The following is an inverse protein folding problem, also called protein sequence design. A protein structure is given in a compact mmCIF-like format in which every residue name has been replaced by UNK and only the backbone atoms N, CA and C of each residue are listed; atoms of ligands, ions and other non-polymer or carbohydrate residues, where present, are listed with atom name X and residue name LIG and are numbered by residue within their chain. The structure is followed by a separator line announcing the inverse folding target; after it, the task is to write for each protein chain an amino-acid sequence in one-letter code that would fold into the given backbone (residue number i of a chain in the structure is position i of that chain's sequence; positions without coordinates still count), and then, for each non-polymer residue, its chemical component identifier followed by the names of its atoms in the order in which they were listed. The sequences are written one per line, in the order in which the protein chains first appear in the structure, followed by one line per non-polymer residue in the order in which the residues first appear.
data_IF_117547313012
#
_entry.id   IF_117547313012
#
_cell.length_a   1.000
_cell.length_b   1.000
_cell.length_c   1.000
_cell.angle_alpha   90.00
_cell.angle_beta   90.00
_cell.angle_gamma   90.00
#
_symmetry.space_group_name_H-M   'P 1'
#
loop_
_entity.id
_entity.type
_entity.pdbx_description
1 polymer ?
#
# COMPACT_ATOMS: atom_id res chain seq x y z
N UNK A 1 5.31 -31.89 -17.80
CA UNK A 1 5.96 -31.86 -16.38
C UNK A 1 6.03 -30.25 -16.18
N UNK A 2 5.38 -29.63 -15.88
CA UNK A 2 5.59 -28.22 -14.91
C UNK A 2 6.82 -28.29 -13.97
N UNK A 3 7.98 -28.00 -13.80
CA UNK A 3 8.88 -28.10 -12.53
C UNK A 3 8.02 -28.24 -11.62
N UNK A 4 8.02 -28.42 -10.37
CA UNK A 4 7.30 -28.38 -8.90
C UNK A 4 8.22 -27.80 -8.27
N UNK A 5 8.01 -26.24 -8.10
CA UNK A 5 8.48 -25.41 -7.35
C UNK A 5 8.71 -26.00 -5.77
N UNK A 6 10.57 -26.00 -5.50
CA UNK A 6 10.42 -26.45 -4.46
C UNK A 6 10.46 -25.74 -3.36
N UNK A 7 9.50 -25.28 -2.30
CA UNK A 7 9.17 -24.24 -1.34
C UNK A 7 10.29 -24.23 -0.08
N UNK A 8 10.55 -25.89 0.16
CA UNK A 8 11.82 -25.23 0.96
C UNK A 8 13.25 -25.06 0.61
N UNK A 9 13.43 -24.43 -0.70
CA UNK A 9 14.58 -24.42 -1.43
C UNK A 9 14.17 -22.93 -1.19
N UNK A 10 12.89 -22.23 -1.78
CA UNK A 10 12.69 -20.78 -1.65
C UNK A 10 12.79 -20.22 -0.72
N UNK A 11 12.70 -21.07 0.97
CA UNK A 11 12.71 -20.79 2.09
C UNK A 11 14.31 -20.69 2.44
N UNK A 12 15.20 -21.82 1.88
CA UNK A 12 16.37 -21.40 1.84
C UNK A 12 17.01 -20.72 1.43
N UNK A 13 16.68 -20.11 -0.22
CA UNK A 13 17.32 -18.99 -0.76
C UNK A 13 17.02 -17.49 -0.08
N UNK A 14 15.81 -17.53 0.79
CA UNK A 14 15.55 -16.40 1.17
C UNK A 14 16.68 -15.90 1.88
N UNK A 15 16.52 -16.82 3.26
CA UNK A 15 17.67 -16.63 4.36
C UNK A 15 19.03 -16.32 3.52
N UNK A 16 19.28 -17.08 2.73
CA UNK A 16 20.92 -16.50 2.38
C UNK A 16 20.48 -15.17 1.51
N UNK A 17 19.62 -14.89 0.75
CA UNK A 17 19.70 -13.44 0.33
C UNK A 17 19.31 -12.60 1.27
N UNK A 18 18.41 -12.79 2.44
CA UNK A 18 18.24 -11.72 3.54
C UNK A 18 19.82 -11.48 4.21
N UNK A 19 20.59 -12.09 4.40
CA UNK A 19 22.30 -11.67 5.00
C UNK A 19 23.01 -11.04 3.64
N UNK A 20 22.62 -10.82 2.62
CA UNK A 20 23.12 -9.63 1.92
C UNK A 20 22.57 -8.05 2.37
N UNK A 21 21.15 -8.28 2.42
CA UNK A 21 20.09 -7.27 2.98
C UNK A 21 20.24 -6.78 4.49
N UNK A 22 21.28 -7.58 5.80
CA UNK A 22 20.99 -7.52 6.70
C UNK A 22 21.17 -6.15 7.33
N UNK A 23 21.79 -4.61 6.99
CA UNK A 23 22.23 -3.70 7.28
C UNK A 23 20.57 -2.69 7.05
N UNK A 24 19.75 -3.48 5.59
CA UNK A 24 18.81 -2.62 4.96
C UNK A 24 17.49 -2.23 6.08
N UNK A 25 17.48 -3.22 7.46
CA UNK A 25 16.28 -2.75 7.89
C UNK A 25 14.47 -3.55 7.84
N UNK A 26 14.80 -3.87 6.56
CA UNK A 26 13.69 -4.90 6.12
C UNK A 26 12.95 -5.66 6.99
N UNK A 27 13.61 -6.41 7.45
CA UNK A 27 12.33 -7.46 8.09
C UNK A 27 12.84 -6.68 9.85
N UNK A 28 11.76 -7.44 10.81
CA UNK A 28 12.25 -7.08 12.07
C UNK A 28 12.04 -8.29 12.90
N UNK A 29 11.68 -9.39 11.73
CA UNK A 29 11.33 -10.52 12.14
C UNK A 29 11.17 -11.65 11.67
N UNK A 30 11.80 -12.32 11.63
CA UNK A 30 11.17 -13.88 10.82
C UNK A 30 11.45 -15.48 11.25
N UNK A 31 11.14 -15.97 11.03
CA UNK A 31 10.58 -17.19 11.60
C UNK A 31 11.19 -18.17 10.42
N UNK A 32 12.28 -18.81 10.76
CA UNK A 32 13.22 -19.67 10.10
C UNK A 32 11.96 -21.70 9.66
N UNK A 33 12.27 -21.71 11.34
CA UNK A 33 11.61 -23.05 11.67
C UNK A 33 10.10 -22.91 11.15
N UNK A 34 8.92 -22.06 11.29
CA UNK A 34 7.65 -22.51 11.06
C UNK A 34 7.78 -21.95 9.68
N UNK A 35 8.14 -21.56 8.66
CA UNK A 35 8.33 -21.05 7.53
C UNK A 35 8.94 -22.65 6.30
N UNK A 36 9.97 -23.32 7.06
CA UNK A 36 10.65 -24.66 7.15
C UNK A 36 9.02 -25.17 6.91
N UNK A 37 8.57 -25.76 7.92
CA UNK A 37 7.46 -26.66 8.11
C UNK A 37 6.69 -26.65 7.13
N UNK A 38 5.58 -25.38 6.69
CA UNK A 38 4.85 -24.97 6.08
C UNK A 38 5.42 -25.14 4.52
N UNK A 39 6.60 -24.82 4.26
CA UNK A 39 7.28 -25.23 2.86
C UNK A 39 7.46 -27.02 2.82
N UNK A 40 7.72 -27.48 3.60
CA UNK A 40 7.57 -29.42 3.44
C UNK A 40 6.17 -29.06 3.19
N UNK A 41 5.13 -29.23 3.70
CA UNK A 41 3.86 -29.21 3.98
C UNK A 41 3.43 -28.68 2.18
N UNK A 42 4.04 -28.10 1.86
CA UNK A 42 3.82 -27.12 0.32
C UNK A 42 4.11 -28.32 -0.71
N UNK A 43 5.61 -29.14 -0.40
CA UNK A 43 6.13 -29.94 -1.52
C UNK A 43 5.95 -31.12 -1.33
N UNK A 44 5.27 -31.04 -0.26
CA UNK A 44 4.27 -33.26 -0.02
C UNK A 44 3.31 -32.93 -0.93
N UNK A 45 2.73 -32.10 -1.59
CA UNK A 45 1.06 -31.97 -2.35
C UNK A 45 1.50 -32.18 -3.28
N UNK A 46 0.79 -33.01 -4.18
CA UNK A 46 0.65 -34.09 -5.31
C UNK A 46 -0.04 -32.49 -6.31
N UNK A 47 -0.53 -31.77 -6.30
CA UNK A 47 -1.07 -30.65 -6.86
C UNK A 47 -0.99 -29.45 -6.02
N UNK A 48 -0.98 -28.32 -6.59
CA UNK A 48 -1.08 -27.44 -6.35
C UNK A 48 -2.55 -26.80 -5.71
N UNK A 49 -2.90 -26.18 -4.07
CA UNK A 49 -4.22 -26.26 -3.80
C UNK A 49 -4.42 -24.90 -4.38
N UNK A 50 -3.58 -23.44 -4.48
CA UNK A 50 -4.05 -22.27 -5.21
C UNK A 50 -2.67 -22.02 -5.96
N UNK A 51 -3.44 -20.84 -6.78
CA UNK A 51 -2.25 -19.87 -7.22
C UNK A 51 -0.93 -19.74 -6.77
N UNK A 52 -1.15 -19.34 -4.98
CA UNK A 52 -0.02 -18.75 -4.46
C UNK A 52 0.69 -20.10 -3.04
N UNK A 53 0.18 -21.12 -3.34
CA UNK A 53 0.34 -22.71 -2.31
C UNK A 53 2.30 -22.39 -2.94
N UNK A 54 2.62 -22.59 -1.68
CA UNK A 54 4.11 -22.47 -1.51
C UNK A 54 4.72 -20.94 -1.48
N UNK A 55 4.70 -19.78 -2.23
CA UNK A 55 4.52 -18.43 -2.11
C UNK A 55 4.49 -18.04 -0.74
N UNK A 56 5.88 -17.19 -0.67
CA UNK A 56 6.48 -16.15 0.89
C UNK A 56 5.90 -15.23 0.68
N UNK A 57 5.21 -14.83 1.62
CA UNK A 57 4.55 -13.26 2.44
C UNK A 57 5.65 -13.08 3.37
N UNK A 58 5.51 -11.67 3.53
CA UNK A 58 6.06 -10.53 4.26
C UNK A 58 4.84 -10.10 5.00
N UNK A 59 4.90 -9.76 6.31
CA UNK A 59 3.66 -8.92 6.77
C UNK A 59 4.02 -7.73 7.42
N UNK A 60 3.50 -6.61 7.83
CA UNK A 60 3.71 -5.34 8.06
C UNK A 60 3.03 -5.72 9.79
N UNK A 61 4.30 -5.59 10.77
CA UNK A 61 4.01 -5.73 12.25
C UNK A 61 2.45 -4.95 13.08
N UNK A 62 1.33 -4.01 12.32
CA UNK A 62 0.63 -4.14 12.53
C UNK A 62 -0.67 -4.81 12.19
N UNK A 63 -0.54 -5.91 11.25
CA UNK A 63 -1.24 -7.49 11.07
C UNK A 63 -1.23 -8.33 12.08
N UNK A 64 -2.17 -8.93 12.42
CA UNK A 64 -1.72 -10.01 13.53
C UNK A 64 -1.59 -11.33 12.54
N UNK A 65 -0.50 -11.78 13.19
CA UNK A 65 0.61 -13.07 12.90
C UNK A 65 0.49 -14.11 13.69
N UNK A 66 -0.05 -15.13 14.16
CA UNK A 66 0.03 -16.17 15.59
C UNK A 66 1.75 -16.00 15.80
N UNK A 67 2.00 -16.28 17.08
CA UNK A 67 3.51 -15.95 17.10
C UNK A 67 4.27 -15.42 16.81
N UNK A 68 3.84 -14.10 16.12
CA UNK A 68 4.99 -13.05 15.37
C UNK A 68 4.74 -11.90 15.99
N UNK A 69 5.42 -11.18 16.23
CA UNK A 69 5.36 -9.42 17.01
C UNK A 69 4.66 -9.01 16.61
N UNK A 70 3.52 -8.33 17.15
CA UNK A 70 2.53 -7.20 16.70
C UNK A 70 3.12 -5.83 17.21
N UNK A 71 3.89 -5.58 17.05
CA UNK A 71 4.67 -4.14 17.57
C UNK A 71 4.45 -2.64 17.00
N UNK A 72 3.42 -2.54 16.09
CA UNK A 72 3.15 -1.56 14.63
C UNK A 72 4.16 -0.50 14.70
N UNK A 73 5.73 -0.79 14.86
CA UNK A 73 6.93 -0.31 15.30
C UNK A 73 6.77 0.81 16.38
N UNK A 74 6.53 0.67 17.31
CA UNK A 74 6.62 0.76 18.73
C UNK A 74 7.16 0.36 19.57
N UNK A 75 8.18 0.94 20.18
CA UNK A 75 9.46 0.56 21.17
C UNK A 75 8.59 -0.32 22.37
N UNK A 76 7.28 0.83 23.02
CA UNK A 76 6.35 -0.19 24.18
C UNK A 76 5.90 -1.09 23.91
N UNK A 77 5.54 -1.82 22.67
CA UNK A 77 5.36 -3.29 22.02
C UNK A 77 6.10 -4.23 21.88
N UNK A 78 7.55 -4.08 22.07
CA UNK A 78 8.26 -4.68 20.96
C UNK A 78 8.61 -6.33 21.31
N UNK A 79 7.92 -6.57 22.55
CA UNK A 79 8.04 -7.59 23.36
C UNK A 79 6.34 -8.02 23.56
N UNK A 80 5.64 -7.57 22.72
CA UNK A 80 4.04 -7.71 22.57
C UNK A 80 3.95 -8.89 21.26
N UNK A 81 3.84 -10.28 21.19
CA UNK A 81 3.39 -11.03 20.52
C UNK A 81 1.84 -11.69 20.36
N UNK A 82 1.30 -11.63 18.96
CA UNK A 82 0.33 -12.29 19.02
C UNK A 82 -0.25 -13.32 19.01
N UNK A 83 -1.41 -13.49 19.33
CA UNK A 83 -1.66 -15.17 20.14
C UNK A 83 -2.81 -15.90 18.89
N UNK A 84 -3.26 -15.15 17.96
CA UNK A 84 -4.15 -15.02 17.01
C UNK A 84 -3.56 -14.91 15.31
N UNK A 85 -4.10 -15.22 14.25
CA UNK A 85 -3.69 -14.46 13.00
C UNK A 85 -4.94 -14.20 12.94
N UNK A 86 -4.68 -12.63 12.14
CA UNK A 86 -5.72 -11.82 11.44
C UNK A 86 -6.32 -13.06 10.48
N UNK A 87 -8.27 -12.70 10.17
CA UNK A 87 -8.96 -13.58 8.99
C UNK A 87 -7.98 -13.75 7.49
N UNK A 88 -7.38 -12.26 6.98
CA UNK A 88 -6.91 -12.65 5.86
C UNK A 88 -4.87 -13.30 6.08
N UNK A 89 -4.62 -13.43 6.97
CA UNK A 89 -3.62 -14.20 7.07
C UNK A 89 -3.78 -16.20 7.57
N UNK A 90 -5.24 -16.41 8.17
CA UNK A 90 -5.71 -17.30 7.91
C UNK A 90 -5.88 -17.90 6.74
N UNK A 91 -6.48 -16.95 5.79
CA UNK A 91 -6.62 -16.90 4.31
C UNK A 91 -5.59 -17.58 3.74
N UNK A 92 -4.15 -16.89 4.14
CA UNK A 92 -3.25 -16.53 3.34
C UNK A 92 -2.79 -18.09 3.46
N UNK A 93 -2.29 -19.36 5.19
CA UNK A 93 -2.23 -20.50 5.32
C UNK A 93 -3.10 -21.15 4.71
N UNK A 94 -4.47 -21.14 4.94
CA UNK A 94 -5.11 -21.95 4.70
C UNK A 94 -4.91 -22.82 2.91
N UNK A 95 -4.51 -21.43 2.17
CA UNK A 95 -4.01 -21.42 0.60
C UNK A 95 -2.83 -22.40 0.72
N UNK A 96 -1.93 -22.57 1.52
CA UNK A 96 -0.56 -22.55 0.72
C UNK A 96 0.18 -21.45 1.22
N UNK A 97 0.10 -20.53 1.20
CA UNK A 97 1.07 -19.69 1.43
C UNK A 97 1.45 -19.36 2.92
N UNK A 98 3.23 -18.93 2.39
CA UNK A 98 4.03 -19.43 3.60
C UNK A 98 4.67 -17.91 4.36
N UNK A 99 4.19 -17.52 5.37
CA UNK A 99 4.58 -16.32 5.97
C UNK A 99 5.92 -16.48 6.77
N UNK A 100 6.61 -15.85 5.88
CA UNK A 100 7.96 -15.85 6.07
C UNK A 100 8.72 -14.95 7.29
N UNK A 101 7.97 -13.75 7.49
CA UNK A 101 8.62 -12.66 8.67
C UNK A 101 7.56 -11.44 9.03
N UNK A 102 7.87 -10.67 9.82
CA UNK A 102 7.35 -9.12 9.81
C UNK A 102 8.45 -7.91 9.44
N UNK A 103 7.74 -7.10 8.45
CA UNK A 103 8.72 -6.61 7.95
C UNK A 103 9.23 -5.09 8.92
N UNK A 104 9.71 -3.90 8.55
CA UNK A 104 9.87 -2.97 9.21
C UNK A 104 8.61 -1.83 9.41
N UNK A 105 8.23 -0.82 9.43
CA UNK A 105 7.34 -0.07 9.26
C UNK A 105 7.24 1.48 10.33
N UNK A 106 7.02 2.47 9.89
CA UNK A 106 6.95 3.92 10.17
C UNK A 106 6.39 3.29 11.66
N UNK A 107 6.41 4.12 13.28
CA UNK A 107 6.25 3.83 14.28
C UNK A 107 4.66 4.63 14.28
N UNK A 108 3.83 3.50 14.74
CA UNK A 108 2.38 3.61 14.48
C UNK A 108 1.91 3.73 13.28
N UNK A 109 1.87 3.27 12.29
CA UNK A 109 1.66 3.14 10.69
C UNK A 109 1.56 5.09 10.81
N UNK A 110 2.06 5.85 11.52
CA UNK A 110 2.38 7.63 11.25
C UNK A 110 3.69 7.93 10.91
N UNK A 111 4.00 8.03 9.83
CA UNK A 111 4.87 8.60 9.12
C UNK A 111 4.81 8.19 7.51
N UNK A 112 6.10 8.52 6.83
CA UNK A 112 5.68 8.54 5.01
C UNK A 112 7.61 8.08 4.70
N UNK A 113 8.10 7.63 5.27
CA UNK A 113 10.09 7.35 4.64
C UNK A 113 10.52 6.38 5.63
N UNK A 114 9.21 5.81 6.90
CA UNK A 114 10.06 4.13 7.42
C UNK A 114 11.59 4.63 7.90
N UNK A 115 11.61 5.60 8.48
CA UNK A 115 12.52 6.04 9.59
C UNK A 115 12.54 6.78 10.49
N UNK A 116 10.81 6.53 11.50
CA UNK A 116 10.52 6.45 12.71
C UNK A 116 10.42 5.33 14.01
N UNK A 117 11.21 3.75 13.08
CA UNK A 117 10.65 2.82 13.65
C UNK A 117 11.87 2.81 14.73
N UNK A 118 11.43 2.41 15.51
CA UNK A 118 12.15 1.87 16.99
C UNK A 118 13.01 0.88 16.70
N UNK A 119 13.27 0.12 15.35
CA UNK A 119 14.23 -0.47 14.69
C UNK A 119 15.30 -0.37 13.30
N UNK A 120 14.89 1.06 13.81
CA UNK A 120 15.61 2.15 12.74
C UNK A 120 15.18 2.20 11.46
N UNK A 121 15.64 3.03 10.42
CA UNK A 121 15.30 3.21 9.26
C UNK A 121 15.52 2.22 8.64
N UNK A 122 14.39 1.77 7.22
CA UNK A 122 14.49 0.73 5.98
C UNK A 122 15.31 1.80 5.05
N UNK A 123 16.09 0.85 4.40
CA UNK A 123 17.14 1.20 3.31
C UNK A 123 16.18 0.88 2.35
N UNK A 124 16.34 1.69 1.17
CA UNK A 124 15.95 1.84 -0.07
C UNK A 124 16.78 0.58 -1.02
N UNK A 125 16.52 -0.62 -1.24
CA UNK A 125 16.88 -1.54 -2.39
C UNK A 125 17.59 -1.18 -3.68
N UNK A 126 17.34 -0.06 -4.24
CA UNK A 126 17.08 0.34 -5.38
C UNK A 126 18.33 1.02 -5.42
N UNK A 127 18.26 2.19 -4.13
CA UNK A 127 19.47 3.14 -4.09
C UNK A 127 19.56 3.62 -2.52
N UNK A 128 20.15 3.32 -1.54
CA UNK A 128 20.45 3.60 -0.39
C UNK A 128 20.58 4.92 0.03
N UNK A 129 20.69 5.86 -0.34
CA UNK A 129 20.75 7.14 -0.61
C UNK A 129 19.40 7.77 -0.47
N UNK A 130 18.44 7.54 -0.56
CA UNK A 130 16.84 7.21 -1.54
C UNK A 130 15.60 6.89 -0.54
N UNK A 131 14.67 7.43 0.20
CA UNK A 131 13.86 6.50 1.33
C UNK A 131 13.53 5.32 0.64
N UNK A 132 12.68 4.59 1.38
CA UNK A 132 11.67 3.36 0.87
C UNK A 132 10.24 4.11 1.14
N UNK A 133 9.95 4.76 1.23
CA UNK A 133 8.61 5.71 1.38
C UNK A 133 8.29 5.04 3.44
N UNK A 134 6.71 5.04 3.01
CA UNK A 134 6.36 4.80 4.23
C UNK A 134 4.36 4.96 4.35
N UNK A 135 4.15 4.38 5.37
CA UNK A 135 4.58 3.86 6.28
C UNK A 135 4.61 2.44 6.02
N UNK A 136 4.89 1.75 5.26
CA UNK A 136 4.66 0.37 5.03
C UNK A 136 5.89 0.09 4.18
N UNK A 137 7.37 0.34 4.35
CA UNK A 137 8.21 0.99 3.72
C UNK A 137 9.37 -0.34 3.77
N UNK A 138 9.30 -0.93 4.76
CA UNK A 138 9.99 -2.29 4.48
C UNK A 138 9.27 -4.02 3.95
N UNK A 139 7.67 -3.47 3.59
CA UNK A 139 6.62 -4.27 3.36
C UNK A 139 7.19 -4.38 1.44
N UNK A 140 7.13 -2.65 0.89
CA UNK A 140 7.85 -2.27 -0.20
C UNK A 140 9.30 -3.13 -0.21
N UNK A 141 10.10 -2.70 0.34
CA UNK A 141 11.75 -3.49 -0.04
C UNK A 141 11.96 -4.85 0.16
N UNK A 142 10.84 -5.59 1.10
CA UNK A 142 10.85 -7.03 0.61
C UNK A 142 10.88 -7.90 -0.70
N UNK A 143 9.55 -6.44 -1.28
CA UNK A 143 9.60 -6.96 -2.81
C UNK A 143 10.64 -6.49 -3.54
N UNK A 144 10.91 -5.71 -3.84
CA UNK A 144 11.71 -4.51 -4.30
C UNK A 144 12.84 -5.52 -4.52
N UNK A 145 13.20 -5.73 -3.47
CA UNK A 145 14.76 -6.92 -3.52
C UNK A 145 14.64 -8.14 -3.70
N UNK A 146 13.31 -8.55 -4.13
CA UNK A 146 12.92 -9.62 -4.34
C UNK A 146 13.05 -10.94 -3.75
N UNK A 147 13.04 -10.61 -2.19
CA UNK A 147 13.27 -11.37 -0.76
C UNK A 147 11.71 -12.39 -0.96
N UNK A 148 10.72 -11.68 -1.13
CA UNK A 148 9.08 -12.44 -1.06
C UNK A 148 8.61 -12.07 -2.24
N UNK A 149 7.52 -13.04 -2.81
CA UNK A 149 6.61 -12.83 -3.87
C UNK A 149 5.49 -12.08 -3.56
N UNK A 150 4.94 -11.78 -2.36
CA UNK A 150 4.15 -10.98 -1.76
C UNK A 150 4.09 -10.57 -0.42
N UNK A 151 4.35 -8.70 0.11
CA UNK A 151 4.18 -8.33 0.89
C UNK A 151 2.77 -7.66 1.50
N UNK A 152 2.07 -7.72 2.83
CA UNK A 152 1.17 -7.40 3.00
C UNK A 152 1.56 -5.69 4.13
N UNK A 153 0.17 -4.85 3.79
CA UNK A 153 0.96 -3.44 4.32
C UNK A 153 -0.36 -2.72 5.12
N UNK A 154 -0.11 -1.54 5.25
CA UNK A 154 -1.96 -0.85 5.41
C UNK A 154 -1.48 0.71 4.84
N UNK A 155 -2.74 0.68 4.33
CA UNK A 155 -2.36 2.43 3.76
C UNK A 155 -3.96 3.09 4.17
N UNK A 156 -3.63 4.24 5.00
CA UNK A 156 -4.53 5.06 5.63
C UNK A 156 -4.33 6.53 4.68
N UNK A 157 -3.11 6.97 4.33
CA UNK A 157 -3.64 7.94 3.43
C UNK A 157 -2.50 7.95 1.98
N UNK A 158 -2.24 6.67 1.72
CA UNK A 158 -1.19 6.35 0.82
C UNK A 158 0.28 5.44 1.37
N UNK A 159 -0.07 4.60 2.83
CA UNK A 159 1.00 4.09 3.14
C UNK A 159 1.52 2.82 2.33
N UNK A 160 0.31 2.21 1.64
CA UNK A 160 0.89 1.12 0.54
C UNK A 160 1.69 2.06 -0.81
N UNK A 161 0.61 2.29 -1.36
CA UNK A 161 0.81 3.38 -2.77
C UNK A 161 2.01 3.70 -2.63
N UNK A 162 2.26 4.85 -2.05
CA UNK A 162 3.21 5.36 -1.63
C UNK A 162 5.25 4.60 -1.70
N UNK A 163 4.98 4.05 -0.74
CA UNK A 163 6.17 3.12 -0.55
C UNK A 163 6.82 2.47 -1.38
N UNK A 164 5.40 1.89 -2.60
CA UNK A 164 5.62 1.22 -3.96
C UNK A 164 5.66 1.67 -5.27
N UNK A 165 5.42 2.98 -4.90
CA UNK A 165 6.17 3.90 -6.23
C UNK A 165 7.24 4.14 -5.94
N UNK A 166 7.56 4.38 -4.88
CA UNK A 166 9.56 4.39 -4.64
C UNK A 166 10.84 3.66 -4.76
N UNK A 167 9.65 2.09 -4.12
CA UNK A 167 10.62 0.96 -4.54
C UNK A 167 10.40 0.32 -6.04
N UNK A 168 9.75 1.06 -6.89
CA UNK A 168 9.34 0.43 -7.99
C UNK A 168 8.53 -1.11 -8.23
N UNK A 169 7.62 -1.22 -7.54
CA UNK A 169 6.95 -2.52 -7.21
C UNK A 169 5.43 -2.00 -7.48
N UNK A 170 4.37 -2.60 -7.91
CA UNK A 170 2.84 -2.45 -7.81
C UNK A 170 2.62 -2.51 -6.22
N UNK A 171 1.51 -1.72 -6.12
CA UNK A 171 0.87 -1.42 -4.59
C UNK A 171 -0.55 -1.18 -4.77
N UNK A 172 -1.27 -1.95 -4.58
CA UNK A 172 -2.72 -2.38 -4.05
C UNK A 172 -3.35 -1.59 -3.09
N UNK A 173 -4.32 -0.85 -3.10
CA UNK A 173 -5.20 -0.50 -1.98
C UNK A 173 -7.07 -0.75 -2.41
N UNK A 174 -7.13 -1.77 -1.75
CA UNK A 174 -8.97 -2.31 -2.14
C UNK A 174 -9.57 -1.50 -1.63
N UNK A 175 -11.07 -1.54 -1.98
CA UNK A 175 -11.54 -0.91 -1.64
C UNK A 175 -12.27 -0.54 0.02
N UNK A 176 -12.20 0.29 0.89
CA UNK A 176 -12.30 0.54 2.00
C UNK A 176 -13.28 -0.59 2.77
N UNK A 177 -12.74 -1.54 3.85
CA UNK A 177 -13.68 -2.28 4.29
C UNK A 177 -14.02 -3.52 3.92
N UNK A 178 -13.40 -3.78 2.62
CA UNK A 178 -13.27 -4.92 2.14
C UNK A 178 -12.84 -6.46 2.74
N UNK A 179 -11.49 -5.88 3.71
CA UNK A 179 -11.06 -6.54 5.03
C UNK A 179 -11.76 -6.31 6.71
N UNK A 180 -11.52 -7.03 6.96
CA UNK A 180 -12.16 -6.27 8.43
C UNK A 180 -11.14 -5.93 9.20
N UNK A 181 -10.99 -4.65 9.51
CA UNK A 181 -9.84 -4.44 10.81
C UNK A 181 -10.04 -4.22 11.69
N UNK A 182 -10.64 -4.99 12.95
CA UNK A 182 -10.76 -5.35 13.95
C UNK A 182 -9.64 -6.11 14.63
N UNK A 183 -8.66 -6.77 13.91
CA UNK A 183 -7.38 -7.18 14.64
C UNK A 183 -5.98 -6.45 14.01
N UNK A 184 -6.54 -5.70 13.81
CA UNK A 184 -5.27 -4.33 13.46
C UNK A 184 -4.76 -3.43 14.44
N UNK A 185 -3.46 -3.35 14.42
CA UNK A 185 -3.23 -2.16 15.62
C UNK A 185 -3.70 -1.02 14.65
N UNK A 186 -4.81 -0.16 15.01
CA UNK A 186 -4.97 0.67 13.97
C UNK A 186 -4.51 2.19 14.51
N UNK A 187 -4.11 3.02 13.25
CA UNK A 187 -4.17 4.20 13.16
C UNK A 187 -5.46 4.93 13.61
N UNK A 188 -5.93 4.71 12.01
CA UNK A 188 -7.47 5.39 12.38
C UNK A 188 -8.86 3.96 11.88
N UNK A 189 -9.50 3.93 12.57
CA UNK A 189 -10.70 3.22 12.37
C UNK A 189 -11.53 3.30 10.82
N UNK A 190 -11.54 4.56 10.62
CA UNK A 190 -11.92 5.10 9.67
C UNK A 190 -11.44 4.84 8.29
N UNK A 191 -10.28 5.05 8.13
CA UNK A 191 -9.21 5.25 6.56
C UNK A 191 -8.23 3.73 6.72
N UNK A 192 -8.02 3.49 7.72
CA UNK A 192 -6.62 1.97 7.62
C UNK A 192 -7.32 1.06 7.05
N UNK A 193 -6.87 0.39 5.70
CA UNK A 193 -7.30 -0.56 4.73
C UNK A 193 -6.14 -1.44 4.80
N UNK A 194 -6.14 -3.07 5.11
CA UNK A 194 -4.83 -3.66 4.76
C UNK A 194 -5.12 -3.57 3.18
N UNK A 195 -3.73 -3.85 2.45
CA UNK A 195 -3.75 -4.20 0.95
C UNK A 195 -2.13 -5.06 0.75
N UNK A 196 -1.97 -4.78 -0.53
CA UNK A 196 -1.33 -6.16 -1.01
C UNK A 196 -0.09 -5.11 -2.09
N UNK A 197 1.44 -5.91 -2.07
CA UNK A 197 2.08 -5.44 -2.41
C UNK A 197 2.67 -6.79 -3.22
N UNK A 198 3.54 -6.47 -4.53
CA UNK A 198 4.28 -7.57 -5.08
C UNK A 198 4.77 -6.66 -6.61
N UNK A 199 5.89 -7.48 -7.24
CA UNK A 199 6.60 -7.46 -8.28
C UNK A 199 5.67 -6.76 -9.81
N UNK A 200 4.15 -7.61 -9.81
CA UNK A 200 3.26 -7.36 -11.04
C UNK A 200 1.92 -7.62 -10.53
N UNK A 201 1.06 -7.19 -11.28
CA UNK A 201 -0.75 -6.90 -10.78
C UNK A 201 -0.95 -8.68 -10.98
N UNK A 202 -0.77 -9.20 -11.67
CA UNK A 202 -1.28 -10.67 -11.81
C UNK A 202 -0.82 -11.07 -10.70
N UNK A 203 -0.02 -11.57 -9.89
CA UNK A 203 0.32 -11.94 -8.49
C UNK A 203 -0.76 -11.26 -7.56
N UNK A 204 -1.43 -10.25 -7.48
CA UNK A 204 -2.13 -9.58 -6.24
C UNK A 204 -3.30 -9.53 -7.51
N UNK A 205 -3.53 -10.14 -8.31
CA UNK A 205 -4.89 -10.60 -8.92
C UNK A 205 -5.21 -12.19 -8.43
N UNK A 206 -4.29 -12.67 -8.25
CA UNK A 206 -3.98 -14.49 -8.19
C UNK A 206 -4.33 -14.50 -6.15
N UNK A 207 -4.15 -13.57 -5.49
CA UNK A 207 -4.15 -13.24 -3.93
C UNK A 207 -5.35 -12.67 -4.03
N UNK A 208 -5.91 -11.27 -4.34
CA UNK A 208 -7.41 -11.00 -4.61
C UNK A 208 -8.62 -12.23 -4.46
N UNK A 209 -8.23 -12.95 -5.89
CA UNK A 209 -9.26 -14.12 -6.00
C UNK A 209 -9.55 -14.88 -5.22
N UNK A 210 -8.51 -15.01 -3.89
CA UNK A 210 -9.17 -16.04 -3.15
C UNK A 210 -9.88 -15.36 -2.12
N UNK A 211 -10.01 -13.87 -1.64
CA UNK A 211 -10.83 -13.99 -1.45
C UNK A 211 -11.98 -13.32 -1.69
N UNK A 212 -12.21 -12.79 -3.17
CA UNK A 212 -13.60 -12.34 -3.75
C UNK A 212 -14.35 -12.97 -4.16
N UNK A 213 -16.04 -13.11 -4.36
CA UNK A 213 -16.58 -13.68 -5.03
C UNK A 213 -16.64 -12.78 -6.51
N UNK A 214 -16.59 -13.39 -7.80
CA UNK A 214 -15.93 -12.80 -9.25
C UNK A 214 -17.46 -12.29 -9.37
N UNK A 215 -17.08 -10.70 -9.68
CA UNK A 215 -17.90 -9.61 -10.40
C UNK A 215 -17.72 -9.08 -11.23
N UNK A 216 -18.40 -9.40 -11.95
CA UNK A 216 -18.70 -8.82 -13.71
C UNK A 216 -17.24 -9.57 -14.50
N UNK A 217 -17.65 -10.16 -15.76
CA UNK A 217 -16.49 -10.61 -16.34
C UNK A 217 -16.05 -9.86 -17.43
N UNK A 218 -14.69 -9.32 -17.20
CA UNK A 218 -13.81 -8.09 -17.45
C UNK A 218 -13.52 -8.88 -19.59
N UNK A 219 -13.73 -9.90 -19.50
CA UNK A 219 -13.24 -10.94 -21.08
C UNK A 219 -15.06 -9.63 -21.63
N UNK A 220 -15.73 -10.13 -21.14
CA UNK A 220 -16.96 -9.54 -21.75
C UNK A 220 -17.06 -7.93 -21.98
N UNK A 221 -16.28 -6.99 -20.77
CA UNK A 221 -16.63 -5.66 -20.99
C UNK A 221 -15.11 -5.32 -22.22
N UNK A 222 -13.94 -5.84 -22.40
CA UNK A 222 -13.41 -5.76 -23.52
C UNK A 222 -13.65 -6.17 -24.97
N UNK A 223 -14.23 -7.55 -25.02
CA UNK A 223 -15.14 -7.97 -26.03
C UNK A 223 -16.14 -7.53 -26.71
N UNK A 224 -16.78 -6.01 -25.68
CA UNK A 224 -17.56 -5.40 -25.78
C UNK A 224 -17.46 -4.00 -26.87
N UNK A 225 -16.34 -3.89 -26.90
CA UNK A 225 -15.21 -3.35 -28.46
C UNK A 225 -15.55 -1.70 -27.08
N UNK A 226 -15.99 -1.57 -26.10
CA UNK A 226 -15.90 0.25 -25.79
C UNK A 226 -14.72 0.39 -25.57
N UNK A 227 -14.04 1.73 -25.39
CA UNK A 227 -13.26 2.33 -25.13
C UNK A 227 -13.21 2.55 -23.27
N UNK A 228 -12.20 2.21 -23.08
CA UNK A 228 -11.62 2.41 -21.36
C UNK A 228 -11.41 4.15 -21.43
N UNK A 229 -12.41 4.67 -20.47
CA UNK A 229 -12.65 6.48 -20.30
C UNK A 229 -12.11 6.29 -18.85
N UNK A 230 -10.67 7.16 -19.17
CA UNK A 230 -10.07 7.70 -17.80
C UNK A 230 -10.09 9.27 -17.78
N UNK A 231 -10.38 9.34 -16.76
CA UNK A 231 -10.26 10.85 -16.11
C UNK A 231 -9.32 11.17 -15.69
N UNK A 232 -8.23 12.41 -15.92
CA UNK A 232 -7.33 12.99 -15.18
C UNK A 232 -7.57 14.37 -14.85
N UNK A 233 -7.54 14.60 -13.72
CA UNK A 233 -8.12 15.51 -12.22
C UNK A 233 -6.79 16.47 -12.88
N UNK A 234 -7.36 17.79 -13.52
CA UNK A 234 -6.87 19.12 -13.61
C UNK A 234 -5.75 19.80 -12.51
N UNK A 235 -6.16 19.67 -11.78
CA UNK A 235 -5.52 20.47 -9.97
C UNK A 235 -4.61 19.06 -10.07
N UNK A 236 -4.03 18.24 -10.62
CA UNK A 236 -2.67 17.43 -10.48
C UNK A 236 -2.04 18.42 -10.95
N UNK A 237 -2.07 19.32 -12.04
CA UNK A 237 -1.18 20.43 -13.21
C UNK A 237 -0.86 21.45 -11.98
N UNK A 238 -1.72 21.17 -11.22
CA UNK A 238 -1.94 22.88 -10.61
C UNK A 238 -0.72 22.54 -8.92
N UNK A 239 -0.31 21.69 -8.43
CA UNK A 239 0.35 20.88 -7.39
C UNK A 239 1.69 21.26 -7.85
N UNK A 240 2.61 21.16 -6.79
CA UNK A 240 3.90 21.21 -7.07
C UNK A 240 4.40 19.60 -7.42
N UNK A 241 4.28 19.63 -8.97
CA UNK A 241 4.83 18.62 -9.44
C UNK A 241 6.18 18.16 -9.67
N UNK A 242 6.90 17.55 -9.67
CA UNK A 242 8.66 17.74 -9.75
C UNK A 242 8.51 17.36 -11.59
N UNK A 243 9.11 18.34 -12.31
CA UNK A 243 9.03 18.34 -13.37
C UNK A 243 9.75 17.18 -14.27
N UNK A 244 10.32 16.02 -14.08
CA UNK A 244 10.39 14.55 -14.12
C UNK A 244 9.31 13.75 -13.92
N UNK A 245 7.99 14.11 -12.94
CA UNK A 245 7.10 13.16 -12.68
C UNK A 245 6.26 13.62 -13.88
N UNK A 246 5.99 14.73 -13.79
CA UNK A 246 5.15 15.94 -14.79
C UNK A 246 5.04 15.06 -16.50
N UNK A 247 6.64 15.14 -17.10
CA UNK A 247 7.64 14.60 -18.25
C UNK A 247 7.12 13.19 -18.40
N UNK A 248 7.29 12.40 -17.66
CA UNK A 248 6.79 10.57 -17.47
C UNK A 248 5.57 10.53 -17.48
N UNK A 249 4.59 11.51 -16.49
CA UNK A 249 3.15 11.32 -16.78
C UNK A 249 2.84 11.25 -17.84
N UNK A 250 2.97 12.42 -18.62
CA UNK A 250 2.84 13.18 -19.84
C UNK A 250 2.91 12.14 -20.90
N UNK A 251 4.34 11.30 -21.26
CA UNK A 251 5.14 10.18 -22.00
C UNK A 251 3.66 9.16 -21.82
N UNK A 252 3.49 8.59 -20.59
CA UNK A 252 2.98 7.25 -19.89
C UNK A 252 1.09 8.25 -21.10
N UNK A 253 0.60 8.90 -20.87
CA UNK A 253 -0.79 9.20 -21.41
C UNK A 253 -0.62 9.04 -22.83
N UNK A 254 0.42 9.35 -23.53
CA UNK A 254 0.91 9.30 -24.96
C UNK A 254 0.56 8.27 -25.21
N UNK A 255 1.56 6.89 -24.42
CA UNK A 255 1.87 5.75 -25.01
C UNK A 255 0.30 5.18 -24.95
N UNK A 256 -0.84 5.35 -23.43
CA UNK A 256 -2.06 4.71 -23.63
C UNK A 256 -3.06 5.45 -24.36
N UNK A 257 -3.51 6.47 -25.22
CA UNK A 257 -3.69 6.98 -26.28
C UNK A 257 -3.29 6.08 -27.62
N UNK A 258 -1.83 5.33 -27.90
CA UNK A 258 -2.18 4.37 -28.88
C UNK A 258 -3.06 2.94 -28.74
N UNK A 259 -3.75 3.21 -27.64
CA UNK A 259 -4.89 2.14 -27.67
C UNK A 259 -6.36 2.29 -27.54
N UNK A 260 -7.32 1.46 -27.02
CA UNK A 260 -8.39 1.86 -27.23
C UNK A 260 -8.62 2.68 -25.77
N UNK A 261 -7.75 3.51 -24.98
CA UNK A 261 -8.15 4.27 -24.14
C UNK A 261 -8.05 5.73 -23.98
N UNK A 262 -9.77 6.05 -24.19
CA UNK A 262 -10.09 7.22 -24.10
C UNK A 262 -9.61 8.36 -23.12
N UNK A 263 -8.71 9.12 -23.05
CA UNK A 263 -8.32 10.02 -21.58
C UNK A 263 -8.81 11.44 -22.06
N UNK A 264 -9.57 12.17 -21.09
CA UNK A 264 -9.99 13.28 -20.96
C UNK A 264 -9.39 14.13 -19.67
N UNK A 265 -8.92 15.44 -19.42
CA UNK A 265 -8.55 16.16 -18.59
C UNK A 265 -9.61 17.20 -17.75
N UNK A 266 -9.85 16.74 -16.91
CA UNK A 266 -10.76 17.83 -16.37
C UNK A 266 -11.21 18.42 -14.72
N UNK A 267 -11.61 19.44 -14.83
CA UNK A 267 -11.36 19.56 -13.30
C UNK A 267 -12.59 19.06 -12.53
N UNK A 268 -12.09 18.26 -11.28
CA UNK A 268 -12.50 17.89 -10.41
C UNK A 268 -13.88 18.84 -9.25
N UNK A 269 -13.51 20.38 -9.72
CA UNK A 269 -14.49 21.68 -9.06
C UNK A 269 -13.92 21.67 -7.16
N UNK A 270 -14.06 20.36 -7.12
CA UNK A 270 -14.28 20.62 -5.49
C UNK A 270 -13.09 19.74 -4.89
N UNK A 271 -11.98 19.33 -5.61
CA UNK A 271 -10.90 18.53 -4.95
C UNK A 271 -9.71 19.07 -4.95
N UNK A 272 -9.53 19.81 -3.68
CA UNK A 272 -8.43 20.42 -3.47
C UNK A 272 -7.07 19.76 -2.60
N UNK A 273 -6.12 18.91 -3.59
CA UNK A 273 -5.15 17.90 -2.95
C UNK A 273 -4.71 18.23 -2.09
N UNK A 274 -3.95 19.50 -1.54
CA UNK A 274 -3.22 19.90 -0.44
C UNK A 274 -4.28 20.12 0.55
N UNK A 275 -5.50 20.53 0.67
CA UNK A 275 -6.33 21.39 1.88
C UNK A 275 -7.37 19.82 2.13
N UNK A 276 -7.74 19.00 1.26
CA UNK A 276 -8.28 17.74 1.52
C UNK A 276 -7.40 16.74 2.02
N UNK A 277 -6.18 16.51 1.91
CA UNK A 277 -4.91 15.83 2.53
C UNK A 277 -4.68 16.68 3.65
N UNK A 278 -4.87 17.53 4.01
CA UNK A 278 -4.39 18.57 4.90
C UNK A 278 -5.79 17.73 6.38
N UNK A 279 -7.12 17.96 5.88
CA UNK A 279 -8.37 17.37 6.58
C UNK A 279 -8.45 15.67 6.48
N UNK A 280 -7.98 15.51 6.02
CA UNK A 280 -7.57 13.59 6.56
C UNK A 280 -6.73 13.65 7.42
N UNK A 281 -5.82 13.93 7.07
CA UNK A 281 -4.75 14.55 8.24
C UNK A 281 -5.37 14.50 9.74
N UNK A 282 -6.17 16.11 9.90
CA UNK A 282 -6.61 15.73 11.19
C UNK A 282 -7.95 14.81 11.71
N UNK A 283 -8.21 14.44 10.89
CA UNK A 283 -9.20 12.89 11.45
C UNK A 283 -8.61 11.68 11.72
N UNK A 284 -7.43 11.69 10.89
CA UNK A 284 -6.27 10.55 11.00
C UNK A 284 -5.46 11.01 12.94
N UNK A 285 -5.35 11.96 12.87
CA UNK A 285 -4.38 12.41 14.23
C UNK A 285 -5.47 12.16 15.25
N UNK A 286 -6.49 12.96 15.61
CA UNK A 286 -7.48 12.56 16.19
C UNK A 286 -7.86 10.84 16.65
N UNK A 287 -8.39 10.29 15.62
CA UNK A 287 -8.39 8.98 15.53
C UNK A 287 -7.59 8.00 16.46
N UNK A 288 -6.17 8.52 15.77
CA UNK A 288 -5.17 7.80 16.39
C UNK A 288 -4.61 8.31 17.98
N UNK A 289 -4.70 9.36 18.80
CA UNK A 289 -4.90 10.26 20.00
C UNK A 289 -6.15 9.49 20.83
N UNK A 290 -7.30 9.25 19.76
CA UNK A 290 -8.12 7.55 20.45
C UNK A 290 -7.40 6.60 21.05
N UNK A 291 -7.25 5.97 19.70
CA UNK A 291 -6.79 4.33 19.50
C UNK A 291 -5.29 4.36 20.16
N UNK A 292 -4.82 5.22 20.44
CA UNK A 292 -2.97 5.16 20.78
C UNK A 292 -3.58 6.10 23.03
N UNK A 293 -4.46 5.84 23.06
CA UNK A 293 -4.75 7.03 24.13
C UNK A 293 -3.63 6.48 25.37
N UNK A 294 -3.84 5.31 25.87
CA UNK A 294 -3.06 4.56 26.97
C UNK A 294 -1.35 4.74 26.74
N UNK A 295 -1.10 4.74 25.78
CA UNK A 295 0.35 5.33 25.19
C UNK A 295 0.41 7.06 25.18
N UNK A 296 -0.35 7.76 25.10
CA UNK A 296 -0.06 9.25 24.71
C UNK A 296 -0.61 9.45 26.38
N UNK A 297 -1.27 8.82 27.31
CA UNK A 297 -1.56 9.46 28.51
C UNK A 297 -0.24 8.93 29.97
N UNK A 298 0.36 8.14 29.01
CA UNK A 298 1.57 7.18 29.93
C UNK A 298 2.82 8.30 29.84
N UNK A 299 3.27 9.26 30.91
CA UNK A 299 4.53 9.94 30.21
C UNK A 299 5.82 9.23 30.00
N UNK A 300 6.36 7.80 30.65
CA UNK A 300 6.76 6.97 30.34
C UNK A 300 7.00 6.44 29.50
N UNK A 301 6.20 6.68 28.23
CA UNK A 301 6.10 5.47 27.11
C UNK A 301 6.85 6.12 26.09
N UNK A 302 7.31 5.20 25.53
CA UNK A 302 8.64 5.43 24.46
C UNK A 302 8.05 5.84 23.13
N UNK A 303 7.42 6.22 23.20
CA UNK A 303 6.78 6.92 21.85
C UNK A 303 7.89 7.94 21.12
N UNK A 304 7.94 8.38 19.60
CA UNK A 304 8.58 9.33 19.55
C UNK A 304 7.88 10.75 19.69
N UNK A 305 8.94 11.90 19.61
CA UNK A 305 8.23 13.31 20.19
C UNK A 305 7.64 13.72 18.99
N UNK A 306 7.66 13.17 17.58
CA UNK A 306 6.44 13.45 16.57
C UNK A 306 5.69 12.60 16.26
N UNK A 307 5.49 11.33 16.89
CA UNK A 307 4.25 10.79 17.42
C UNK A 307 3.46 11.46 18.38
N UNK A 308 3.83 11.74 19.50
CA UNK A 308 2.86 12.33 20.77
C UNK A 308 2.83 14.07 20.48
N UNK A 309 3.79 14.57 19.52
CA UNK A 309 3.24 15.70 19.40
C UNK A 309 2.03 15.89 18.09
N UNK A 310 1.77 14.91 17.84
CA UNK A 310 0.85 14.91 16.58
C UNK A 310 -0.30 14.40 17.58
N UNK A 311 -0.54 13.26 18.02
CA UNK A 311 -1.40 12.53 18.99
C UNK A 311 -1.98 13.45 20.00
N UNK A 312 -0.92 14.54 20.39
CA UNK A 312 -1.84 16.00 20.93
C UNK A 312 -2.86 16.55 19.85
N UNK A 313 -2.00 16.95 18.94
CA UNK A 313 -2.92 17.63 18.29
C UNK A 313 -4.13 17.21 18.01
N UNK A 314 -4.13 16.30 17.67
CA UNK A 314 -5.46 15.10 17.30
C UNK A 314 -6.13 15.18 18.62
N UNK A 315 -6.05 15.36 19.30
CA UNK A 315 -6.80 14.84 20.90
C UNK A 315 -7.64 16.65 20.99
N UNK A 316 -6.69 17.45 20.74
CA UNK A 316 -6.94 18.99 20.85
C UNK A 316 -7.80 19.53 19.84
N UNK A 317 -8.55 18.83 18.89
CA UNK A 317 -8.76 19.37 17.33
C UNK A 317 -10.56 19.90 18.00
N UNK A 318 -10.80 20.88 18.16
CA UNK A 318 -12.33 21.23 18.10
C UNK A 318 -13.28 20.31 17.71
N UNK A 319 -14.43 19.77 18.28
CA UNK A 319 -15.35 19.20 17.77
C UNK A 319 -16.21 19.72 16.52
N UNK A 320 -16.16 20.72 16.65
CA UNK A 320 -17.23 21.66 15.56
C UNK A 320 -15.78 21.47 14.54
N UNK A 321 -14.35 21.91 14.35
CA UNK A 321 -14.01 21.77 13.49
C UNK A 321 -13.73 20.37 13.04
N UNK A 322 -13.70 18.95 13.62
CA UNK A 322 -13.94 17.62 12.88
C UNK A 322 -15.36 17.28 12.21
N UNK A 323 -16.12 18.27 12.68
CA UNK A 323 -17.76 17.92 12.15
C UNK A 323 -17.72 18.60 10.59
N UNK A 324 -16.75 19.62 11.03
CA UNK A 324 -17.06 20.52 9.62
C UNK A 324 -16.69 19.72 8.37
N UNK A 325 -15.34 19.08 8.69
CA UNK A 325 -13.80 18.41 8.20
C UNK A 325 -14.65 17.36 7.47
N UNK A 326 -15.48 16.17 7.86
CA UNK A 326 -15.90 15.21 8.06
C UNK A 326 -17.34 15.61 7.11
N UNK A 327 -18.25 16.65 7.01
CA UNK A 327 -18.75 17.20 6.26
C UNK A 327 -18.62 17.33 4.79
N UNK A 328 -17.19 18.13 4.93
CA UNK A 328 -16.66 18.65 3.27
C UNK A 328 -15.71 16.99 2.90
N UNK A 329 -15.00 16.15 3.72
CA UNK A 329 -14.92 14.91 3.01
C UNK A 329 -16.06 13.95 2.40
N UNK A 330 -16.91 14.35 2.79
CA UNK A 330 -18.53 13.62 2.54
C UNK A 330 -18.76 14.06 1.03
N UNK A 331 -18.46 15.50 1.38
CA UNK A 331 -19.66 16.30 -0.22
C UNK A 331 -18.33 15.65 -1.38
N UNK A 332 -16.78 15.87 -0.86
CA UNK A 332 -15.73 15.78 -1.97
C UNK A 332 -16.03 13.82 -2.14
N UNK A 333 -16.40 13.10 -1.24
CA UNK A 333 -16.52 11.74 -1.63
C UNK A 333 -17.70 11.40 -2.64
N UNK A 334 -19.02 12.27 -2.40
CA UNK A 334 -20.37 12.02 -3.36
C UNK A 334 -19.81 12.52 -4.33
N UNK A 335 -19.01 13.50 -4.26
CA UNK A 335 -19.11 14.47 -6.34
C UNK A 335 -18.10 13.57 -7.03
N UNK A 336 -16.93 13.33 -6.71
CA UNK A 336 -15.96 11.83 -6.84
C UNK A 336 -16.42 11.21 -7.45
N UNK A 337 -17.03 10.08 -6.52
CA UNK A 337 -18.02 8.95 -6.88
C UNK A 337 -19.17 9.54 -8.13
N UNK A 338 -19.79 10.72 -8.46
CA UNK A 338 -20.43 11.05 -9.16
C UNK A 338 -19.78 10.92 -10.79
N UNK A 339 -18.03 11.12 -10.76
CA UNK A 339 -17.71 10.80 -12.16
C UNK A 339 -17.67 9.60 -12.83
N UNK A 340 -17.93 8.81 -11.70
CA UNK A 340 -18.05 7.38 -12.45
C UNK A 340 -19.10 6.83 -12.74
N UNK A 341 -19.83 7.45 -13.35
CA UNK A 341 -21.14 7.77 -14.29
C UNK A 341 -20.44 7.59 -15.62
N UNK A 342 -19.54 8.64 -15.37
CA UNK A 342 -19.16 8.58 -17.13
C UNK A 342 -17.97 8.52 -17.85
N UNK A 343 -17.07 8.01 -16.34
CA UNK A 343 -15.63 7.44 -16.95
C UNK A 343 -15.67 6.09 -16.33
N UNK A 344 -14.41 5.17 -16.27
CA UNK A 344 -14.22 3.39 -16.00
C UNK A 344 -13.19 4.04 -14.98
N UNK A 345 -12.18 4.46 -15.19
CA UNK A 345 -11.14 5.47 -14.15
C UNK A 345 -10.71 6.52 -14.19
N UNK A 346 -10.11 7.28 -12.68
CA UNK A 346 -9.63 8.03 -12.47
C UNK A 346 -7.95 7.71 -12.35
N UNK A 347 -6.75 8.63 -13.19
CA UNK A 347 -5.79 8.19 -13.55
C UNK A 347 -5.00 9.50 -12.91
N UNK A 348 -3.74 9.24 -12.36
CA UNK A 348 -2.69 10.02 -12.08
C UNK A 348 -1.54 9.92 -11.45
N UNK A 349 -0.05 10.75 -11.55
CA UNK A 349 0.62 10.30 -10.81
C UNK A 349 0.64 9.69 -9.15
N UNK A 350 1.18 8.85 -8.73
CA UNK A 350 0.86 8.21 -7.62
C UNK A 350 1.35 9.10 -6.77
N UNK A 351 2.55 9.91 -6.60
CA UNK A 351 3.08 10.86 -5.56
C UNK A 351 3.95 12.08 -6.53
N UNK A 352 3.61 13.60 -6.05
CA UNK A 352 4.24 15.08 -7.04
C UNK A 352 5.68 14.41 -6.98
N UNK A 353 5.82 13.88 -6.75
CA UNK A 353 8.18 13.42 -6.92
C UNK A 353 8.20 12.02 -6.71
N UNK A 354 9.40 11.74 -6.97
CA UNK A 354 9.72 10.01 -6.76
C UNK A 354 10.35 10.36 -5.63
N UNK A 355 11.15 9.32 -5.21
CA UNK A 355 11.71 8.59 -3.67
C UNK A 355 12.88 10.42 -3.37
N UNK A 356 12.98 10.68 -2.18
CA UNK A 356 13.53 11.75 -2.10
C UNK A 356 14.63 11.16 -1.06
N UNK A 357 15.55 11.98 -1.06
CA UNK A 357 17.22 12.04 -0.08
C UNK A 357 16.91 11.88 1.35
N UNK A 358 17.53 10.62 1.55
CA UNK A 358 17.39 10.65 3.42
C UNK A 358 17.70 11.38 4.09
N UNK A 359 18.23 12.36 3.70
CA UNK A 359 19.05 13.63 4.30
C UNK A 359 18.02 14.99 4.09
N UNK A 360 16.95 14.86 4.25
CA UNK A 360 15.89 15.91 3.87
C UNK A 360 14.50 15.35 4.19
N UNK A 361 13.98 16.33 4.63
CA UNK A 361 12.54 16.39 5.21
C UNK A 361 11.72 15.85 4.15
N UNK A 362 10.60 14.66 5.09
CA UNK A 362 9.60 14.73 4.55
C UNK A 362 8.37 15.63 3.54
N UNK A 363 8.62 15.64 2.14
CA UNK A 363 7.60 16.18 1.53
C UNK A 363 5.97 16.58 1.94
N UNK A 364 5.78 17.17 2.37
CA UNK A 364 4.65 17.75 2.96
C UNK A 364 3.50 17.95 2.02
N UNK A 365 3.55 17.63 0.58
CA UNK A 365 2.64 17.16 -0.35
C UNK A 365 2.74 15.77 -0.75
N UNK A 366 3.86 14.75 -0.17
CA UNK A 366 3.82 13.30 -0.48
C UNK A 366 2.35 12.28 -0.74
N UNK A 367 1.34 12.80 -0.10
CA UNK A 367 0.18 12.02 0.13
C UNK A 367 -0.80 12.86 -0.76
N UNK A 368 -0.70 14.21 -1.44
CA UNK A 368 -1.94 15.55 -2.12
C UNK A 368 -2.74 14.09 -3.34
N UNK A 369 -1.81 13.25 -3.74
CA UNK A 369 -2.67 11.94 -4.50
C UNK A 369 -3.67 10.75 -4.23
N UNK A 370 -2.70 9.99 -3.35
CA UNK A 370 -3.03 9.29 -2.91
C UNK A 370 -4.40 9.38 -1.63
N UNK A 371 -4.16 10.67 -1.07
CA UNK A 371 -5.69 10.70 0.03
C UNK A 371 -6.80 10.64 -0.74
N UNK A 372 -6.68 11.11 -2.17
CA UNK A 372 -8.33 11.23 -2.62
C UNK A 372 -8.90 9.45 -2.49
N UNK A 373 -8.08 8.58 -3.19
CA UNK A 373 -9.00 7.09 -2.51
C UNK A 373 -9.18 6.65 -1.07
N UNK A 374 -8.30 7.14 -0.46
CA UNK A 374 -8.71 6.91 1.12
C UNK A 374 -9.99 7.77 1.42
N UNK A 375 -9.88 8.89 1.01
CA UNK A 375 -11.35 10.02 1.48
C UNK A 375 -12.75 9.43 0.42
N UNK A 376 -12.79 8.57 -0.42
CA UNK A 376 -13.25 8.34 -1.61
C UNK A 376 -14.01 6.84 -0.95
N UNK A 377 -12.79 6.38 -0.68
CA UNK A 377 -13.21 4.79 0.19
C UNK A 377 -12.99 4.20 -1.21
N UNK A 378 -12.10 4.25 -2.53
CA UNK A 378 -11.67 3.63 -3.79
C UNK A 378 -10.87 2.74 -3.62
N UNK A 379 -11.08 1.83 -4.39
CA UNK A 379 -9.95 0.54 -4.41
C UNK A 379 -8.86 1.42 -4.93
N UNK A 380 -7.62 1.36 -5.50
CA UNK A 380 -6.41 2.54 -5.68
C UNK A 380 -5.24 1.15 -5.67
N UNK A 381 -4.87 1.53 -6.91
CA UNK A 381 -2.99 0.85 -7.55
C UNK A 381 -1.70 1.89 -8.05
N UNK A 382 -1.04 1.83 -7.59
CA UNK A 382 -0.09 2.29 -7.70
C UNK A 382 0.93 1.65 -8.48
N UNK A 383 0.98 1.35 -10.26
CA UNK A 383 1.50 0.85 -10.98
C UNK A 383 2.78 1.53 -11.55
N UNK A 384 4.19 0.95 -11.04
CA UNK A 384 5.08 1.27 -11.57
C UNK A 384 5.94 1.26 -12.70
N UNK A 385 6.33 2.73 -13.26
CA UNK A 385 6.78 2.79 -14.21
C UNK A 385 8.68 3.36 -14.43
N UNK A 386 9.68 2.78 -15.40
CA UNK A 386 10.57 3.22 -15.24
C UNK A 386 10.83 4.73 -16.59
N UNK A 387 11.44 5.51 -16.37
CA UNK A 387 11.72 6.33 -17.11
C UNK A 387 13.13 6.53 -16.95
N UNK A 388 14.04 6.63 -18.15
CA UNK A 388 15.24 7.12 -18.88
C UNK A 388 16.21 6.71 -17.51
N UNK A 389 16.28 5.91 -16.92
CA UNK A 389 16.91 4.89 -15.82
C UNK A 389 17.42 6.02 -14.47
N UNK A 390 16.09 6.76 -14.57
CA UNK A 390 16.19 6.96 -13.08
C UNK A 390 15.60 6.44 -12.19
N UNK A 391 15.47 6.69 -10.38
CA UNK A 391 14.77 6.46 -9.85
C UNK A 391 13.38 6.04 -10.56
N UNK A 392 12.38 5.00 -10.05
CA UNK A 392 10.93 4.53 -10.41
C UNK A 392 10.18 6.00 -9.92
N UNK A 393 8.70 5.88 -10.22
CA UNK A 393 7.72 6.41 -10.54
C UNK A 393 6.57 5.83 -10.61
N UNK A 394 5.30 5.81 -9.91
CA UNK A 394 3.98 5.26 -10.38
C UNK A 394 3.10 5.89 -11.36
N UNK A 395 2.21 5.28 -12.14
CA UNK A 395 0.74 5.67 -12.27
C UNK A 395 -0.16 5.43 -10.88
N UNK A 396 -0.91 6.09 -10.50
CA UNK A 396 -2.01 5.98 -9.66
C UNK A 396 -3.55 5.45 -10.57
N UNK A 397 -3.91 4.51 -10.63
CA UNK A 397 -5.35 3.99 -11.11
C UNK A 397 -6.08 4.32 -9.78
N UNK A 398 -7.62 4.75 -10.36
CA UNK A 398 -8.51 4.68 -9.09
C UNK A 398 -9.77 3.93 -9.63
N UNK A 399 -10.52 2.98 -9.25
CA UNK A 399 -12.24 2.66 -9.98
C UNK A 399 -13.02 2.89 -9.05
N UNK A 400 -14.39 2.83 -9.50
CA UNK A 400 -15.45 3.04 -8.67
C UNK A 400 -15.02 2.21 -7.34
N UNK A 401 -15.82 2.54 -6.25
CA UNK A 401 -16.13 1.60 -4.84
C UNK A 401 -16.57 0.41 -5.49
N UNK A 402 -15.98 -0.81 -4.64
CA UNK A 402 -16.09 -1.73 -4.99
C UNK A 402 -16.16 -2.69 -6.20
N UNK A 403 -15.58 -2.07 -6.84
CA UNK A 403 -14.65 -2.71 -8.40
C UNK A 403 -13.19 -2.70 -8.67
N UNK A 404 -12.68 -3.64 -7.68
CA UNK A 404 -11.59 -3.97 -7.16
C UNK A 404 -10.76 -5.24 -8.25
N UNK A 405 -11.87 -6.00 -8.43
CA UNK A 405 -11.44 -6.91 -10.06
C UNK A 405 -11.62 -6.52 -11.10
N UNK A 406 -12.30 -5.13 -11.55
CA UNK A 406 -12.41 -4.46 -12.51
C UNK A 406 -10.97 -3.78 -12.61
N UNK A 407 -10.41 -3.05 -11.84
CA UNK A 407 -9.44 -2.16 -11.36
C UNK A 407 -8.37 -2.97 -11.70
N UNK A 408 -7.97 -4.51 -11.00
CA UNK A 408 -6.76 -5.27 -10.96
C UNK A 408 -6.54 -5.60 -12.52
N UNK A 409 -7.72 -5.84 -12.99
CA UNK A 409 -7.72 -6.45 -14.40
C UNK A 409 -7.43 -5.69 -15.52
N UNK A 410 -7.52 -4.31 -15.41
CA UNK A 410 -7.39 -3.24 -16.34
C UNK A 410 -5.91 -3.06 -16.02
N UNK A 411 -5.17 -3.02 -14.79
CA UNK A 411 -3.97 -2.87 -14.18
C UNK A 411 -3.05 -3.77 -15.01
N UNK A 412 -3.64 -4.77 -14.99
CA UNK A 412 -2.81 -6.19 -15.63
C UNK A 412 -2.86 -5.43 -16.98
N UNK A 413 -3.72 -4.86 -18.07
CA UNK A 413 -3.67 -4.43 -19.34
C UNK A 413 -2.49 -2.98 -19.62
N UNK A 414 -2.65 -2.60 -18.52
CA UNK A 414 -1.95 -1.14 -18.77
C UNK A 414 -0.75 -1.92 -18.38
N UNK A 415 -0.13 -2.61 -17.70
CA UNK A 415 1.12 -2.77 -17.31
C UNK A 415 1.65 -4.06 -18.43
N UNK A 416 1.10 -4.57 -19.20
CA UNK A 416 1.53 -5.60 -20.78
C UNK A 416 1.80 -4.30 -21.42
N UNK A 417 1.03 -2.89 -21.79
CA UNK A 417 1.16 -2.21 -22.59
C UNK A 417 2.17 -1.18 -22.49
N UNK A 418 2.51 -0.89 -21.35
CA UNK A 418 3.41 0.19 -20.77
C UNK A 418 4.99 -0.70 -20.61
N UNK A 419 5.36 -1.75 -20.52
CA UNK A 419 6.53 -2.80 -20.46
C UNK A 419 7.02 -2.61 -22.52
#
# INVERSE_FOLDING_TARGET
MKNKIKSVSEVFNFFKKLDTYKNNKIFIYTDKSNALDAAKICDQRIHQISKIDGKLFAIKPNIRVKSFPFTGGIRDFQDTISNIDDAIIEMIKANGGIIIGSTNMDEAAFGGDTSSSYYGRCINPINEDFTVGGSSGGSAAAISSSLVDYSLGTDTMGSIRIPASYCGIVGFKPSQFIFNNKNLKLLSHTYDTIGFMSNNTNYINNLYELYGKDHKNLKDYIKTNKNIKCLIPKEIFEDKLNEDILTGFKYIISELKKYKIDIEIKNLKYWKPDIHRKYLLKIVENEGALNLKTLLENERSNISKNLRNSLIYGKNIEPLTLNNIKKELKELKNKVNAFFESYDLIIMPTTPQRAFEIKTDVPKNQANFTSLANICDLPSISLPYYYKGKLPYSLQLLAPNMDDHFLLRICSYFEEILQ
#
